data_IF_253722097498
#
_entry.id   IF_253722097498
#
_cell.length_a   1.000
_cell.length_b   1.000
_cell.length_c   1.000
_cell.angle_alpha   90.00
_cell.angle_beta   90.00
_cell.angle_gamma   90.00
#
_symmetry.space_group_name_H-M   'P 1'
#
loop_
_entity.id
_entity.type
_entity.pdbx_description
1 polymer ?
#
# COMPACT_ATOMS: atom_id res chain seq x y z
N UNK A 1 10.12 -12.04 -44.58
CA UNK A 1 9.04 -12.62 -43.78
C UNK A 1 9.38 -12.96 -42.46
N UNK A 2 8.18 -13.07 -41.60
CA UNK A 2 7.98 -12.78 -40.01
C UNK A 2 9.08 -11.75 -38.88
N UNK A 3 8.85 -10.51 -39.79
CA UNK A 3 8.68 -9.44 -38.99
C UNK A 3 7.65 -9.24 -37.91
N UNK A 4 8.08 -8.51 -36.99
CA UNK A 4 6.49 -8.48 -35.76
C UNK A 4 5.05 -7.53 -36.67
N UNK A 5 4.28 -7.69 -35.82
CA UNK A 5 3.20 -6.60 -36.65
C UNK A 5 3.75 -5.40 -36.35
N UNK A 6 3.46 -4.10 -37.33
CA UNK A 6 3.98 -3.11 -37.05
C UNK A 6 5.46 -2.75 -37.75
N UNK A 7 5.59 -3.66 -38.11
CA UNK A 7 7.41 -3.64 -38.43
C UNK A 7 7.48 -4.24 -39.60
N UNK A 8 7.97 -3.11 -40.55
CA UNK A 8 8.04 -3.39 -42.22
C UNK A 8 9.45 -3.53 -42.73
N UNK A 9 9.65 -4.06 -43.67
CA UNK A 9 11.07 -4.07 -44.24
C UNK A 9 11.27 -3.63 -45.44
N UNK A 10 11.77 -2.33 -45.92
CA UNK A 10 11.90 -1.83 -47.54
C UNK A 10 13.31 -1.53 -48.24
N UNK A 11 13.18 -2.28 -49.68
CA UNK A 11 14.36 -2.23 -50.00
C UNK A 11 14.38 -1.18 -51.24
N UNK A 12 15.48 -0.31 -51.07
CA UNK A 12 15.50 0.56 -51.76
C UNK A 12 17.26 1.00 -51.68
N UNK A 13 17.98 1.45 -53.48
CA UNK A 13 19.34 1.64 -53.50
C UNK A 13 20.06 0.68 -52.93
N UNK A 14 20.30 -0.70 -53.36
CA UNK A 14 20.08 -1.66 -52.47
C UNK A 14 20.98 -1.98 -51.22
N UNK A 15 20.03 -1.47 -50.40
CA UNK A 15 19.61 -1.42 -49.19
C UNK A 15 18.11 -2.00 -48.73
N UNK A 16 18.64 -2.49 -47.52
CA UNK A 16 17.17 -3.30 -46.90
C UNK A 16 16.92 -2.74 -45.65
N UNK A 17 16.26 -1.80 -45.35
CA UNK A 17 15.87 -1.27 -44.25
C UNK A 17 14.42 -1.85 -43.74
N UNK A 18 14.60 -2.53 -42.40
CA UNK A 18 14.01 -3.08 -41.43
C UNK A 18 13.61 -1.60 -40.68
N UNK A 19 11.98 -1.45 -40.23
CA UNK A 19 11.75 -0.52 -39.04
C UNK A 19 10.18 -0.29 -39.25
N UNK A 20 9.74 0.55 -37.78
CA UNK A 20 8.30 0.02 -37.70
C UNK A 20 8.33 -0.07 -35.95
N UNK A 21 7.00 -0.07 -35.74
CA UNK A 21 6.56 0.28 -33.69
C UNK A 21 6.20 -1.42 -33.83
N UNK A 22 6.65 -2.45 -33.18
CA UNK A 22 5.77 -3.50 -32.43
C UNK A 22 4.73 -3.59 -32.12
N UNK A 23 3.71 -3.91 -32.19
CA UNK A 23 2.54 -3.93 -31.41
C UNK A 23 1.95 -5.26 -31.02
N UNK A 24 3.19 -6.05 -30.62
CA UNK A 24 3.07 -7.43 -29.94
C UNK A 24 4.13 -7.90 -29.64
N UNK A 25 4.33 -8.25 -28.27
CA UNK A 25 5.48 -9.26 -27.75
C UNK A 25 5.69 -10.58 -28.17
N UNK A 26 6.72 -10.80 -28.22
CA UNK A 26 7.40 -12.26 -28.44
C UNK A 26 8.47 -12.49 -29.47
N UNK A 27 9.09 -13.77 -29.68
CA UNK A 27 10.21 -13.69 -30.68
C UNK A 27 10.08 -13.94 -32.26
N UNK A 28 10.37 -12.93 -32.65
CA UNK A 28 10.42 -13.31 -34.24
C UNK A 28 11.91 -13.51 -35.04
N UNK A 29 12.14 -14.15 -35.80
CA UNK A 29 12.86 -14.54 -36.16
C UNK A 29 12.12 -14.59 -37.89
N UNK A 30 13.09 -13.54 -38.43
CA UNK A 30 12.83 -12.79 -39.94
C UNK A 30 13.99 -13.66 -40.76
N UNK A 31 13.64 -13.57 -41.55
CA UNK A 31 14.36 -13.97 -43.01
C UNK A 31 14.26 -12.77 -44.44
N UNK A 32 15.53 -12.76 -44.64
CA UNK A 32 15.63 -11.52 -46.23
C UNK A 32 16.16 -12.36 -46.84
N UNK A 33 15.26 -12.30 -47.97
CA UNK A 33 15.63 -13.32 -49.39
C UNK A 33 15.51 -12.19 -50.41
N UNK A 34 16.84 -11.69 -50.95
CA UNK A 34 17.03 -11.04 -52.46
C UNK A 34 16.54 -11.53 -53.57
N UNK A 35 16.20 -10.73 -54.53
CA UNK A 35 15.19 -11.70 -55.59
C UNK A 35 15.90 -11.04 -56.74
N UNK A 36 15.86 -11.76 -57.88
CA UNK A 36 15.91 -11.44 -59.39
C UNK A 36 17.52 -11.11 -59.95
N UNK A 37 18.11 -12.01 -59.01
CA UNK A 37 20.06 -12.23 -59.51
C UNK A 37 20.09 -13.61 -59.50
N UNK A 38 21.22 -13.99 -60.02
CA UNK A 38 21.45 -15.31 -59.92
C UNK A 38 22.13 -15.63 -58.18
N UNK A 39 21.62 -17.07 -57.81
CA UNK A 39 21.71 -17.68 -56.98
C UNK A 39 20.44 -17.38 -55.98
N UNK A 40 20.73 -18.47 -54.65
CA UNK A 40 19.60 -18.48 -53.51
C UNK A 40 20.24 -17.94 -52.26
N UNK A 41 20.24 -16.48 -52.01
CA UNK A 41 21.11 -16.40 -50.56
C UNK A 41 20.03 -15.25 -49.58
N UNK A 42 19.55 -16.01 -48.28
CA UNK A 42 19.20 -15.41 -47.23
C UNK A 42 20.20 -15.32 -46.31
N UNK A 43 19.33 -14.15 -45.43
CA UNK A 43 19.93 -14.05 -43.83
C UNK A 43 18.47 -13.74 -43.11
N UNK A 44 18.70 -14.52 -42.06
CA UNK A 44 17.91 -14.69 -40.96
C UNK A 44 18.06 -13.88 -40.09
N UNK A 45 17.28 -13.22 -38.88
CA UNK A 45 17.58 -12.22 -38.01
C UNK A 45 16.43 -12.14 -36.99
N UNK A 46 16.62 -11.86 -35.64
CA UNK A 46 15.83 -12.18 -34.48
C UNK A 46 15.44 -10.94 -34.36
N UNK A 47 14.33 -10.15 -33.87
CA UNK A 47 13.46 -9.25 -32.87
C UNK A 47 12.70 -9.65 -31.95
N UNK A 48 13.21 -9.75 -30.56
CA UNK A 48 12.68 -9.70 -29.43
C UNK A 48 11.96 -8.70 -29.13
N UNK A 49 10.71 -8.55 -28.88
CA UNK A 49 9.24 -7.92 -28.49
C UNK A 49 8.91 -8.08 -26.88
N UNK A 50 9.95 -7.63 -25.68
CA UNK A 50 8.77 -7.37 -24.87
C UNK A 50 7.47 -6.97 -24.59
N UNK A 51 7.19 -7.78 -23.61
CA UNK A 51 5.79 -7.29 -22.87
C UNK A 51 6.28 -6.07 -21.86
N UNK A 52 5.10 -4.94 -21.89
CA UNK A 52 4.99 -3.86 -21.33
C UNK A 52 4.68 -4.23 -19.82
N UNK A 53 5.07 -3.93 -18.86
CA UNK A 53 4.66 -4.05 -16.98
C UNK A 53 3.66 -3.89 -17.19
N UNK A 54 2.96 -4.82 -15.90
CA UNK A 54 1.80 -4.18 -15.50
C UNK A 54 1.67 -4.55 -14.22
N UNK A 55 0.71 -4.26 -13.64
CA UNK A 55 0.37 -4.27 -12.17
C UNK A 55 -1.52 -4.39 -11.71
N UNK A 56 -1.78 -5.18 -11.32
CA UNK A 56 -3.34 -4.96 -10.92
C UNK A 56 -3.44 -5.73 -9.59
N UNK A 57 -4.30 -4.99 -9.04
CA UNK A 57 -4.44 -5.80 -7.58
C UNK A 57 -5.79 -6.81 -7.70
N UNK A 58 -4.97 -7.88 -6.70
CA UNK A 58 -5.31 -8.98 -6.86
C UNK A 58 -6.14 -9.68 -5.60
N UNK A 59 -5.46 -8.84 -4.50
CA UNK A 59 -6.28 -9.53 -3.10
C UNK A 59 -7.73 -8.56 -3.31
N UNK A 60 -8.10 -8.57 -2.15
CA UNK A 60 -10.43 -8.60 -2.20
C UNK A 60 -10.23 -6.71 -2.51
N UNK A 61 -11.10 -6.12 -2.89
CA UNK A 61 -11.15 -4.63 -3.60
C UNK A 61 -11.21 -3.80 -1.86
N UNK A 62 -10.68 -2.67 -1.74
CA UNK A 62 -10.41 -1.85 -0.71
C UNK A 62 -9.30 -2.36 -0.11
N UNK A 63 -8.38 -3.43 -0.39
CA UNK A 63 -7.31 -3.75 1.01
C UNK A 63 -6.18 -3.18 0.26
N UNK A 64 -5.86 -2.40 -0.25
CA UNK A 64 -5.41 -0.88 -0.69
C UNK A 64 -5.31 -0.01 0.26
N UNK A 65 -6.82 0.05 1.04
CA UNK A 65 -6.65 1.32 1.91
C UNK A 65 -7.54 0.91 2.76
N UNK A 66 -6.56 0.95 3.39
CA UNK A 66 -6.61 0.01 5.15
C UNK A 66 -6.75 0.90 6.29
N UNK A 67 -7.61 0.70 7.15
CA UNK A 67 -7.63 1.48 8.71
C UNK A 67 -7.06 0.17 9.90
N UNK A 68 -6.19 0.47 10.26
CA UNK A 68 -5.59 -0.58 11.31
C UNK A 68 -5.12 0.12 13.11
N UNK A 69 -5.22 -0.61 13.83
CA UNK A 69 -4.38 0.05 15.36
C UNK A 69 -3.25 -0.36 15.06
N UNK A 70 -2.29 0.38 15.89
CA UNK A 70 -0.67 0.24 16.07
C UNK A 70 -0.63 -1.55 16.59
N UNK A 71 0.06 -2.28 16.20
CA UNK A 71 0.37 -3.58 16.49
C UNK A 71 -0.67 -4.61 16.18
N UNK A 72 -1.74 -4.54 15.18
CA UNK A 72 -2.41 -5.28 14.83
C UNK A 72 -2.25 -5.54 13.38
N UNK A 73 -1.55 -6.76 12.66
CA UNK A 73 -1.27 -7.02 11.26
C UNK A 73 -2.56 -6.40 10.45
N UNK A 74 -2.12 -5.72 8.99
CA UNK A 74 -2.96 -5.56 7.99
C UNK A 74 -3.50 -6.48 7.42
N UNK A 75 -4.34 -6.56 6.37
CA UNK A 75 -4.62 -7.53 5.70
C UNK A 75 -4.11 -7.26 4.30
N UNK A 76 -3.38 -8.71 4.35
CA UNK A 76 -2.55 -8.66 2.62
C UNK A 76 -3.01 -8.37 1.49
N UNK A 77 -2.24 -7.40 1.27
CA UNK A 77 -2.39 -6.27 0.23
C UNK A 77 -1.18 -7.06 -1.41
N UNK A 78 -2.30 -7.79 -2.14
CA UNK A 78 -1.52 -8.76 -3.04
C UNK A 78 -1.83 -7.78 -4.70
N UNK A 79 -0.62 -8.00 -5.72
CA UNK A 79 -1.16 -7.13 -6.81
C UNK A 79 -0.28 -8.35 -7.60
N UNK A 80 -1.20 -8.87 -8.54
CA UNK A 80 -0.55 -9.79 -10.01
C UNK A 80 0.09 -8.56 -10.95
N UNK A 81 1.22 -8.57 -11.63
CA UNK A 81 2.59 -8.11 -11.86
C UNK A 81 2.59 -9.51 -13.79
N UNK A 82 2.98 -8.45 -14.79
CA UNK A 82 3.49 -8.97 -16.09
C UNK A 82 4.57 -7.95 -16.16
N UNK A 83 5.84 -9.08 -17.25
CA UNK A 83 6.92 -8.13 -17.74
C UNK A 83 8.02 -7.64 -17.12
N UNK A 84 7.80 -7.16 -15.59
CA UNK A 84 8.63 -7.13 -14.55
C UNK A 84 9.90 -8.01 -13.97
N UNK A 85 10.81 -7.64 -13.24
CA UNK A 85 11.33 -8.96 -12.98
C UNK A 85 11.82 -8.07 -11.37
N UNK A 86 11.07 -7.22 -11.17
CA UNK A 86 11.11 -7.10 -9.47
C UNK A 86 10.32 -5.35 -9.44
N UNK A 87 10.39 -5.62 -7.84
CA UNK A 87 9.83 -4.30 -7.29
C UNK A 87 9.89 -3.58 -6.75
N UNK A 88 9.98 -2.27 -5.98
CA UNK A 88 10.22 -1.38 -5.03
C UNK A 88 9.16 -0.78 -4.38
N UNK A 89 9.17 -0.70 -3.35
CA UNK A 89 8.40 -0.18 -2.43
C UNK A 89 8.76 1.03 -1.80
N UNK A 90 7.97 2.33 -1.37
CA UNK A 90 8.26 3.02 -0.76
C UNK A 90 6.55 3.87 0.33
N UNK A 91 6.92 4.65 1.48
CA UNK A 91 6.00 4.61 2.20
C UNK A 91 5.12 3.70 3.20
N UNK A 92 5.60 3.01 3.12
CA UNK A 92 5.17 1.27 3.97
C UNK A 92 5.03 2.00 5.21
N UNK A 93 4.63 1.86 6.25
CA UNK A 93 4.51 2.41 7.53
C UNK A 93 5.92 0.89 7.98
N UNK A 94 6.52 1.69 9.28
CA UNK A 94 7.10 0.81 10.33
C UNK A 94 6.53 -0.61 10.58
N UNK A 95 7.14 -1.79 10.29
CA UNK A 95 6.89 -2.92 10.81
C UNK A 95 6.02 -3.73 9.47
N UNK A 96 5.60 -3.06 8.54
CA UNK A 96 5.26 -3.07 6.94
C UNK A 96 6.02 -3.26 6.21
N UNK A 97 6.25 -4.33 5.15
CA UNK A 97 7.04 -5.00 4.20
C UNK A 97 6.34 -5.25 2.52
N UNK A 98 7.05 -5.02 1.37
CA UNK A 98 6.78 -5.41 0.75
C UNK A 98 7.58 -6.17 0.23
N UNK A 99 7.17 -7.59 -0.74
CA UNK A 99 7.99 -8.29 -1.64
C UNK A 99 7.07 -8.53 -2.65
N UNK A 100 8.51 -9.23 -3.87
CA UNK A 100 7.74 -9.22 -5.20
C UNK A 100 8.52 -10.80 -5.48
N UNK A 101 7.79 -12.18 -5.59
CA UNK A 101 7.99 -12.90 -6.19
C UNK A 101 6.84 -14.16 -7.36
N UNK A 102 7.53 -14.32 -8.14
CA UNK A 102 6.45 -14.96 -9.01
C UNK A 102 5.58 -14.47 -10.22
N UNK A 103 5.95 -13.22 -9.92
CA UNK A 103 4.79 -12.14 -10.20
C UNK A 103 3.47 -12.03 -9.83
N UNK A 104 3.70 -11.90 -8.50
CA UNK A 104 3.02 -11.57 -7.27
C UNK A 104 3.94 -10.23 -6.57
N UNK A 105 3.21 -9.09 -6.44
CA UNK A 105 3.55 -8.53 -4.99
C UNK A 105 2.70 -8.83 -3.58
N UNK A 106 3.61 -9.19 -2.39
CA UNK A 106 2.66 -8.72 -1.63
C UNK A 106 2.94 -7.61 -0.40
N UNK A 107 2.34 -7.29 0.13
CA UNK A 107 2.75 -6.47 0.90
C UNK A 107 1.33 -6.96 2.81
N UNK A 108 2.87 -6.79 3.43
CA UNK A 108 1.86 -7.45 4.57
C UNK A 108 2.57 -7.01 5.87
N UNK A 109 2.38 -7.39 7.23
CA UNK A 109 3.01 -6.89 8.58
C UNK A 109 2.34 -6.03 9.57
N UNK A 110 2.86 -5.67 10.81
CA UNK A 110 1.91 -5.59 11.84
C UNK A 110 2.70 -3.76 11.82
N UNK A 111 1.84 -2.68 11.47
CA UNK A 111 2.39 -1.84 11.86
C UNK A 111 2.76 -1.21 13.57
N UNK A 112 3.66 -0.28 13.62
CA UNK A 112 4.25 -0.32 15.23
C UNK A 112 4.16 1.14 15.65
N UNK A 113 4.00 1.89 14.32
CA UNK A 113 3.70 3.59 14.68
C UNK A 113 2.38 4.00 13.80
N UNK A 114 1.86 5.03 14.52
CA UNK A 114 0.52 5.53 14.38
C UNK A 114 1.13 6.58 13.21
N UNK A 115 0.11 6.92 12.36
CA UNK A 115 -0.20 7.51 10.75
C UNK A 115 -0.84 7.30 9.85
N UNK A 116 -0.62 8.27 8.83
CA UNK A 116 -1.61 8.14 7.76
C UNK A 116 -0.43 7.67 6.42
N UNK A 117 -0.22 6.54 6.12
CA UNK A 117 1.25 6.18 5.21
C UNK A 117 0.62 6.29 3.68
N UNK A 118 1.18 6.59 2.86
CA UNK A 118 0.93 6.43 1.21
C UNK A 118 2.05 5.90 0.34
N UNK A 119 1.62 4.44 0.04
CA UNK A 119 2.55 3.63 -0.27
C UNK A 119 2.17 3.11 -1.77
N UNK A 120 3.74 3.38 -2.35
CA UNK A 120 3.61 3.02 -3.92
C UNK A 120 4.47 1.82 -4.13
N UNK A 121 4.13 1.27 -5.35
CA UNK A 121 4.88 -0.27 -5.58
C UNK A 121 5.13 0.72 -7.00
N UNK A 122 6.75 0.37 -7.39
CA UNK A 122 7.43 0.47 -8.28
C UNK A 122 7.60 -0.94 -9.41
N UNK A 123 6.99 -1.35 -10.36
CA UNK A 123 7.83 -2.11 -11.22
C UNK A 123 9.33 -1.97 -11.64
N UNK A 124 10.03 -2.64 -10.99
CA UNK A 124 11.68 -2.89 -11.79
C UNK A 124 11.65 -3.65 -12.69
N UNK A 125 12.77 -3.59 -14.11
CA UNK A 125 13.04 -4.91 -15.19
C UNK A 125 11.84 -4.49 -16.02
N UNK A 126 11.92 -5.23 -17.39
CA UNK A 126 10.99 -5.36 -18.33
C UNK A 126 11.07 -4.19 -19.02
N UNK A 127 10.00 -3.52 -19.84
CA UNK A 127 9.27 -2.31 -20.99
C UNK A 127 8.27 -1.82 -20.21
N UNK A 128 8.50 -0.45 -19.61
CA UNK A 128 7.46 0.34 -19.45
C UNK A 128 7.45 0.17 -18.16
N UNK A 129 7.09 2.13 -17.38
CA UNK A 129 6.80 1.96 -15.94
C UNK A 129 5.40 1.53 -15.59
N UNK A 130 5.27 0.20 -14.98
CA UNK A 130 4.24 0.19 -14.02
C UNK A 130 4.33 0.58 -12.68
N UNK A 131 3.16 0.89 -11.71
CA UNK A 131 2.98 1.30 -10.54
C UNK A 131 1.81 1.48 -9.86
N UNK A 132 1.59 0.57 -8.36
CA UNK A 132 0.20 0.64 -8.13
C UNK A 132 0.03 1.53 -6.57
N UNK A 133 -0.64 2.08 -6.21
CA UNK A 133 -0.42 3.11 -4.65
C UNK A 133 -1.94 2.64 -4.27
N UNK A 134 -1.63 3.26 -2.85
CA UNK A 134 -2.86 2.83 -1.52
C UNK A 134 -2.26 3.55 -0.44
N UNK A 135 -3.35 3.83 0.46
CA UNK A 135 -3.12 4.15 1.52
C UNK A 135 -3.13 2.90 3.10
N UNK A 136 -2.41 2.86 4.34
CA UNK A 136 -2.84 2.40 5.22
C UNK A 136 -2.49 3.63 6.24
N UNK A 137 -3.46 3.61 7.17
CA UNK A 137 -4.09 4.54 7.92
C UNK A 137 -3.32 3.57 9.39
N UNK A 138 -3.06 3.99 10.53
CA UNK A 138 -2.47 3.61 11.39
C UNK A 138 -2.82 3.88 12.51
N UNK A 139 -4.19 3.49 13.36
CA UNK A 139 -4.45 4.57 14.62
C UNK A 139 -3.56 4.00 16.01
N UNK A 140 -3.43 5.24 16.72
CA UNK A 140 -3.09 4.53 18.01
C UNK A 140 -4.05 3.64 19.06
N UNK A 141 -3.13 3.02 19.84
CA UNK A 141 -4.06 1.96 20.61
C UNK A 141 -4.88 3.14 21.94
N UNK A 142 -5.78 2.60 21.88
CA UNK A 142 -6.56 3.50 23.30
C UNK A 142 -5.74 3.76 24.80
N UNK A 143 -5.49 4.17 25.00
CA UNK A 143 -5.23 3.77 26.60
C UNK A 143 -5.92 5.05 27.60
N UNK A 144 -5.32 4.31 29.04
CA UNK A 144 -6.22 5.36 29.58
C UNK A 144 -5.48 5.28 30.92
N UNK A 145 -4.88 6.11 32.23
CA UNK A 145 -4.22 6.07 33.28
C UNK A 145 -4.51 7.19 33.73
N UNK A 146 -4.66 6.70 35.13
CA UNK A 146 -4.85 7.83 36.18
C UNK A 146 -3.81 8.69 36.22
N UNK A 147 -4.20 10.70 36.28
CA UNK A 147 -3.37 11.24 36.41
C UNK A 147 -3.66 12.50 37.26
N UNK A 148 -4.44 12.15 38.07
CA UNK A 148 -4.54 12.91 39.51
C UNK A 148 -4.19 12.11 40.56
N UNK A 149 -3.68 12.71 41.48
CA UNK A 149 -3.21 11.74 43.11
C UNK A 149 -3.55 10.45 43.22
N UNK A 150 -2.49 10.01 43.36
CA UNK A 150 -2.86 8.41 44.04
C UNK A 150 -3.95 8.27 44.64
N UNK A 151 -4.79 7.52 44.26
CA UNK A 151 -6.55 7.38 45.58
C UNK A 151 -7.68 8.11 45.28
N UNK A 152 -7.14 9.20 44.79
CA UNK A 152 -8.49 9.84 43.86
C UNK A 152 -9.49 8.86 43.09
N UNK A 153 -8.82 7.63 43.00
CA UNK A 153 -9.95 7.49 42.12
C UNK A 153 -10.76 6.18 43.27
N UNK A 154 -10.54 6.16 44.21
CA UNK A 154 -11.07 5.56 45.18
C UNK A 154 -11.27 6.50 46.80
N UNK A 155 -11.99 7.45 46.42
CA UNK A 155 -12.58 8.01 47.80
C UNK A 155 -13.95 7.52 48.04
N UNK A 156 -13.57 8.07 49.84
CA UNK A 156 -15.11 8.00 50.44
C UNK A 156 -15.53 9.30 51.08
N UNK A 157 -16.41 9.67 50.64
CA UNK A 157 -17.38 11.32 50.61
C UNK A 157 -18.74 10.79 51.82
N UNK A 158 -18.91 12.28 52.45
CA UNK A 158 -20.35 11.64 52.87
C UNK A 158 -21.37 12.94 51.72
N UNK A 159 -22.48 12.69 52.52
CA UNK A 159 -23.39 13.07 51.51
C UNK A 159 -23.39 14.35 51.35
N UNK A 160 -23.43 15.56 49.90
CA UNK A 160 -23.06 16.90 49.63
C UNK A 160 -21.88 17.26 50.08
N UNK A 161 -20.78 16.39 50.26
CA UNK A 161 -19.34 17.14 50.38
C UNK A 161 -18.95 16.35 48.75
N UNK A 162 -18.13 17.18 48.00
CA UNK A 162 -17.65 17.45 46.67
C UNK A 162 -16.40 16.14 46.47
N UNK A 163 -16.74 15.56 45.46
CA UNK A 163 -15.64 14.56 45.49
C UNK A 163 -14.14 15.55 44.48
N UNK A 164 -12.87 15.15 45.27
CA UNK A 164 -11.62 15.43 44.51
C UNK A 164 -11.39 15.01 43.09
N UNK A 165 -11.42 15.94 42.18
CA UNK A 165 -11.69 15.63 40.55
C UNK A 165 -10.42 14.57 40.53
N UNK A 166 -11.26 13.55 39.72
CA UNK A 166 -10.38 12.50 39.41
C UNK A 166 -10.27 12.80 37.79
N UNK A 167 -8.68 12.78 37.57
CA UNK A 167 -8.01 13.07 36.16
C UNK A 167 -7.64 11.76 35.58
N UNK A 168 -8.20 11.22 34.02
CA UNK A 168 -7.53 10.11 33.36
C UNK A 168 -7.12 10.78 32.27
N UNK A 169 -6.13 10.94 31.93
CA UNK A 169 -5.09 11.05 30.51
C UNK A 169 -5.04 10.03 29.65
N UNK A 170 -5.35 9.95 28.60
CA UNK A 170 -5.83 9.11 27.48
C UNK A 170 -5.13 9.18 26.08
N UNK A 171 -4.59 8.17 25.23
CA UNK A 171 -4.43 8.32 24.28
C UNK A 171 -5.13 7.93 23.03
N UNK A 172 -5.04 7.98 21.61
CA UNK A 172 -5.98 7.23 20.99
C UNK A 172 -7.21 7.85 21.20
N UNK A 173 -7.97 7.96 22.23
CA UNK A 173 -9.58 7.94 22.54
C UNK A 173 -9.94 9.11 21.63
N UNK A 174 -11.40 9.42 20.75
CA UNK A 174 -12.17 10.30 20.34
C UNK A 174 -13.18 10.82 21.45
N UNK A 175 -13.30 9.86 22.05
CA UNK A 175 -14.62 10.08 23.29
C UNK A 175 -14.58 9.42 24.57
N UNK A 176 -15.29 9.56 25.37
CA UNK A 176 -15.27 8.63 27.01
C UNK A 176 -16.84 8.38 27.14
N UNK A 177 -17.24 6.84 27.45
CA UNK A 177 -18.44 7.01 28.11
C UNK A 177 -18.21 6.81 29.71
N UNK A 178 -19.66 7.36 30.09
CA UNK A 178 -19.23 6.99 31.57
C UNK A 178 -20.45 6.11 32.42
N UNK A 179 -20.38 5.31 33.36
CA UNK A 179 -21.18 4.66 33.85
C UNK A 179 -21.19 4.43 35.73
N UNK A 180 -21.99 4.17 36.41
CA UNK A 180 -22.25 3.75 37.27
C UNK A 180 -21.84 5.05 38.64
N UNK A 181 -21.38 6.57 37.92
CA UNK A 181 -21.34 7.62 38.74
C UNK A 181 -22.38 7.93 39.73
N UNK A 182 -22.45 8.25 40.78
CA UNK A 182 -23.41 8.80 41.80
C UNK A 182 -24.58 9.97 41.32
N UNK A 183 -25.25 10.38 41.71
CA UNK A 183 -26.35 11.20 41.40
C UNK A 183 -25.35 12.56 41.74
N UNK A 184 -25.39 13.82 40.64
CA UNK A 184 -24.85 15.16 41.11
C UNK A 184 -23.37 14.55 40.57
N UNK A 185 -22.56 14.02 40.50
CA UNK A 185 -21.24 13.64 40.02
C UNK A 185 -21.47 12.74 38.30
N UNK A 186 -20.46 13.93 38.00
CA UNK A 186 -20.11 13.38 36.04
C UNK A 186 -19.39 13.52 35.79
N UNK A 187 -18.99 13.11 34.50
CA UNK A 187 -17.87 13.25 33.65
C UNK A 187 -17.74 13.57 32.44
N UNK A 188 -16.83 14.24 32.17
CA UNK A 188 -16.34 14.89 30.50
C UNK A 188 -14.84 14.62 30.00
N UNK A 189 -14.45 14.85 29.08
CA UNK A 189 -13.70 14.56 28.52
C UNK A 189 -13.38 15.67 27.33
N UNK A 190 -12.33 16.74 27.47
CA UNK A 190 -12.09 17.28 26.98
C UNK A 190 -10.28 17.11 26.23
N UNK A 191 -10.38 17.09 24.70
CA UNK A 191 -8.87 16.27 24.14
C UNK A 191 -8.42 15.06 24.92
N UNK A 192 -7.34 14.99 25.15
CA UNK A 192 -6.87 13.52 26.01
C UNK A 192 -7.22 13.56 27.41
N UNK A 193 -8.30 14.40 27.73
CA UNK A 193 -7.93 14.90 29.55
C UNK A 193 -9.63 14.25 29.69
N UNK A 194 -9.97 13.01 30.53
CA UNK A 194 -11.50 12.78 31.52
C UNK A 194 -10.91 13.29 32.65
N UNK A 195 -12.25 14.13 33.28
CA UNK A 195 -12.30 14.44 34.57
C UNK A 195 -13.90 14.01 34.91
N UNK A 196 -13.32 13.10 35.92
CA UNK A 196 -15.17 13.13 37.18
C UNK A 196 -15.40 14.11 37.76
N UNK A 197 -15.83 15.09 38.34
CA UNK A 197 -15.85 16.14 39.23
C UNK A 197 -17.50 15.74 39.74
N UNK A 198 -18.41 16.75 40.67
CA UNK A 198 -19.27 16.74 41.49
C UNK A 198 -19.38 16.73 42.82
N UNK A 199 -20.95 16.75 43.14
CA UNK A 199 -20.78 16.77 44.50
C UNK A 199 -22.42 15.28 44.60
N UNK A 200 -22.13 14.49 45.46
CA UNK A 200 -22.89 13.45 45.51
C UNK A 200 -24.46 14.07 46.19
N UNK A 201 -24.64 13.46 45.54
CA UNK A 201 -26.66 14.00 46.51
C UNK A 201 -27.64 12.72 46.74
#
# INVERSE_FOLDING_TARGET
>A
SGLPAGVNGVWAGNVVTISGIPVSAGVFTYNITPTGGCGNISRNGVITVNANNTIALSSAAGTENQLKCTGLSIDNITYTTSGATGAFFSGLPAGVSGSWAANVVTISGIPTIAGNYNYTVSLSGGCGSASASGTITVDPINTIMLSSAVGTDNQVKCLNVPVSNILYTTTGATGATFAGLPAGVSGSMTGNLVTISGTPT
#
